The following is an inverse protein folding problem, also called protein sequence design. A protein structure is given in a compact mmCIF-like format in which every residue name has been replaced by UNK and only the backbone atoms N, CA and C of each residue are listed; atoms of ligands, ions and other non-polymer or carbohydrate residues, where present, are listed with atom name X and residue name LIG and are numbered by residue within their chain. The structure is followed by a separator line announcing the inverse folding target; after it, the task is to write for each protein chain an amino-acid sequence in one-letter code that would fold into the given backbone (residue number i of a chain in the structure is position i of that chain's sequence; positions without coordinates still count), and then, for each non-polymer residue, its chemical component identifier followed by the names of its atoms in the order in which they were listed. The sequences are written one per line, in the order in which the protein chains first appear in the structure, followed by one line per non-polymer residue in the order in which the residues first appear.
data_IF_487212121990
#
_entry.id   IF_487212121990
#
_cell.length_a   1.000
_cell.length_b   1.000
_cell.length_c   1.000
_cell.angle_alpha   90.00
_cell.angle_beta   90.00
_cell.angle_gamma   90.00
#
_symmetry.space_group_name_H-M   'P 1'
#
loop_
_entity.id
_entity.type
_entity.pdbx_description
1 polymer ?
#
# COMPACT_ATOMS: atom_id res chain seq x y z
N UNK A 1 71.20 -41.83 21.06
CA UNK A 1 71.18 -41.40 19.55
C UNK A 1 71.16 -40.27 18.90
N UNK A 2 72.31 -39.39 19.18
CA UNK A 2 72.31 -38.16 18.35
C UNK A 2 72.56 -38.26 16.85
N UNK A 3 71.32 -37.63 15.74
CA UNK A 3 71.38 -37.58 14.02
C UNK A 3 72.32 -35.88 14.25
N UNK A 4 72.67 -35.56 13.53
CA UNK A 4 73.25 -34.96 13.28
C UNK A 4 72.73 -34.46 11.51
N UNK A 5 71.87 -33.62 11.34
CA UNK A 5 71.69 -33.37 9.71
C UNK A 5 73.29 -32.50 8.75
N UNK A 6 73.31 -33.14 7.94
CA UNK A 6 74.43 -31.83 7.19
C UNK A 6 73.92 -30.79 6.63
N UNK A 7 74.84 -29.58 6.64
CA UNK A 7 74.33 -28.29 6.83
C UNK A 7 74.20 -28.57 4.76
N UNK A 8 73.48 -28.34 4.10
CA UNK A 8 73.04 -28.14 2.66
C UNK A 8 73.31 -26.27 2.43
N UNK A 9 74.85 -26.22 1.78
CA UNK A 9 74.59 -24.48 1.51
C UNK A 9 73.60 -24.15 0.43
N UNK A 10 73.33 -23.32 0.84
CA UNK A 10 71.81 -23.11 -0.93
C UNK A 10 72.63 -22.63 -1.88
N UNK A 11 72.96 -23.05 -2.95
CA UNK A 11 73.60 -22.33 -4.40
C UNK A 11 73.54 -21.00 -4.70
N UNK A 12 74.23 -20.53 -4.26
CA UNK A 12 74.66 -18.79 -4.69
C UNK A 12 74.52 -18.54 -6.45
N UNK A 13 73.49 -18.31 -6.99
CA UNK A 13 73.82 -17.94 -8.53
C UNK A 13 74.18 -16.50 -8.90
N UNK A 14 75.17 -16.71 -9.05
CA UNK A 14 75.91 -15.13 -9.98
C UNK A 14 75.42 -15.08 -10.85
N UNK A 15 74.40 -13.98 -10.76
CA UNK A 15 73.93 -12.66 -11.91
C UNK A 15 74.97 -12.48 -12.78
N UNK A 16 75.15 -13.03 -13.91
CA UNK A 16 76.23 -11.77 -14.81
C UNK A 16 75.49 -10.63 -15.17
N UNK A 17 76.30 -9.46 -15.47
CA UNK A 17 76.13 -8.38 -15.40
C UNK A 17 74.88 -7.97 -16.74
N UNK A 18 75.24 -8.73 -17.44
CA UNK A 18 73.71 -8.44 -18.71
C UNK A 18 72.25 -8.86 -18.27
N UNK A 19 71.87 -10.19 -17.33
CA UNK A 19 70.70 -10.60 -16.63
C UNK A 19 70.83 -9.35 -15.24
N UNK A 20 71.72 -8.92 -14.68
CA UNK A 20 71.23 -7.43 -13.57
C UNK A 20 70.72 -6.29 -14.25
N UNK A 21 71.13 -5.85 -15.30
CA UNK A 21 70.82 -4.89 -16.24
C UNK A 21 69.85 -5.29 -16.62
N UNK A 22 68.87 -6.20 -17.21
CA UNK A 22 68.16 -6.48 -17.22
C UNK A 22 66.89 -6.66 -16.08
N UNK A 23 66.83 -6.82 -14.86
CA UNK A 23 66.11 -6.95 -13.91
C UNK A 23 66.14 -5.31 -13.49
N UNK A 24 66.81 -4.98 -13.40
CA UNK A 24 67.23 -3.81 -13.00
C UNK A 24 65.67 -2.70 -14.23
N UNK A 25 66.18 -3.18 -15.12
CA UNK A 25 65.23 -1.84 -16.11
C UNK A 25 64.03 -2.91 -16.24
N UNK A 26 63.58 -4.21 -15.48
CA UNK A 26 62.12 -4.39 -15.77
C UNK A 26 61.79 -3.81 -14.17
N UNK A 27 62.68 -3.38 -13.37
CA UNK A 27 61.96 -2.79 -11.63
C UNK A 27 62.01 -1.33 -12.21
N UNK A 28 62.47 -0.60 -13.34
CA UNK A 28 62.51 0.67 -13.20
C UNK A 28 61.39 1.05 -14.47
N UNK A 29 61.06 -0.63 -15.41
CA UNK A 29 60.11 0.01 -16.08
C UNK A 29 58.56 -0.20 -15.58
N UNK A 30 58.88 -1.04 -14.46
CA UNK A 30 57.28 -1.25 -13.55
C UNK A 30 56.96 -0.09 -12.95
N UNK A 31 58.37 0.54 -12.19
CA UNK A 31 57.47 2.16 -11.86
C UNK A 31 57.14 3.00 -12.73
N UNK A 32 57.39 3.54 -13.02
CA UNK A 32 56.95 4.24 -14.71
C UNK A 32 55.67 4.08 -15.08
N UNK A 33 55.08 2.33 -14.89
CA UNK A 33 53.72 2.40 -15.99
C UNK A 33 52.88 2.40 -15.13
N UNK A 34 53.10 3.48 -13.71
CA UNK A 34 51.84 3.29 -12.95
C UNK A 34 51.24 4.76 -12.82
N UNK A 35 51.53 5.90 -13.90
CA UNK A 35 51.81 7.33 -13.85
C UNK A 35 50.12 7.58 -15.04
N UNK A 36 49.53 6.71 -15.69
CA UNK A 36 48.74 7.21 -16.91
C UNK A 36 47.36 6.47 -16.86
N UNK A 37 47.00 6.51 -15.56
CA UNK A 37 45.46 6.05 -15.46
C UNK A 37 44.68 7.35 -14.87
N UNK A 38 44.89 8.24 -15.50
CA UNK A 38 43.66 9.54 -15.45
C UNK A 38 42.31 8.62 -14.93
N UNK A 39 42.42 8.43 -14.03
CA UNK A 39 40.48 7.69 -13.98
C UNK A 39 39.72 9.05 -13.78
N UNK A 40 38.78 8.68 -14.80
CA UNK A 40 37.82 9.92 -14.94
C UNK A 40 36.86 9.43 -14.17
N UNK A 41 36.55 8.31 -13.38
CA UNK A 41 35.62 7.56 -12.80
C UNK A 41 35.20 8.16 -11.58
N UNK A 42 36.47 8.91 -11.12
CA UNK A 42 36.49 8.94 -9.31
C UNK A 42 35.44 10.91 -9.14
N UNK A 43 34.52 11.36 -10.42
CA UNK A 43 33.73 12.39 -10.44
C UNK A 43 32.46 12.19 -10.78
N UNK A 44 32.47 11.19 -11.72
CA UNK A 44 30.97 10.85 -12.34
C UNK A 44 30.24 9.83 -11.13
N UNK A 45 30.74 9.48 -9.98
CA UNK A 45 30.02 8.60 -9.20
C UNK A 45 28.91 9.43 -8.16
N UNK A 46 29.27 10.62 -7.90
CA UNK A 46 28.54 11.14 -6.61
C UNK A 46 27.51 12.09 -7.83
N UNK A 47 27.49 12.08 -9.03
CA UNK A 47 26.62 13.06 -9.79
C UNK A 47 25.22 12.09 -10.54
N UNK A 48 25.79 10.67 -10.99
CA UNK A 48 24.88 9.59 -11.06
C UNK A 48 24.28 9.85 -9.85
N UNK A 49 24.56 8.83 -8.50
CA UNK A 49 23.73 8.88 -7.44
C UNK A 49 23.15 9.60 -6.97
N UNK A 50 23.02 11.34 -7.56
CA UNK A 50 22.49 12.30 -7.03
C UNK A 50 21.35 12.62 -7.66
N UNK A 51 21.24 12.56 -9.48
CA UNK A 51 20.14 12.28 -9.65
C UNK A 51 19.46 10.99 -9.98
N UNK A 52 20.15 9.86 -9.68
CA UNK A 52 18.59 8.85 -9.09
C UNK A 52 18.21 8.81 -7.87
N UNK A 53 18.63 9.59 -7.16
CA UNK A 53 17.94 9.46 -5.62
C UNK A 53 16.69 11.15 -6.07
N UNK A 54 17.02 12.28 -6.85
CA UNK A 54 16.46 12.62 -7.00
C UNK A 54 15.11 12.46 -7.51
N UNK A 55 15.53 11.20 -9.24
CA UNK A 55 14.54 10.65 -9.73
C UNK A 55 13.70 9.87 -8.67
N UNK A 56 14.12 9.21 -7.94
CA UNK A 56 13.34 8.58 -6.77
C UNK A 56 12.82 8.70 -5.63
N UNK A 57 13.18 10.16 -5.36
CA UNK A 57 12.15 11.65 -4.67
C UNK A 57 11.61 11.98 -5.31
N UNK A 58 11.39 12.28 -6.47
CA UNK A 58 10.56 12.75 -7.53
C UNK A 58 9.18 11.47 -7.84
N UNK A 59 9.92 10.39 -8.07
CA UNK A 59 9.46 9.05 -8.38
C UNK A 59 8.53 8.71 -7.41
N UNK A 60 8.88 8.50 -5.95
CA UNK A 60 7.74 8.41 -4.67
C UNK A 60 6.98 9.68 -4.67
N UNK A 61 7.57 11.01 -4.97
CA UNK A 61 6.73 11.56 -4.40
C UNK A 61 6.00 11.99 -5.58
N UNK A 62 5.42 11.69 -6.84
CA UNK A 62 4.33 11.93 -7.35
C UNK A 62 3.81 10.20 -7.90
N UNK A 63 4.51 9.56 -7.67
CA UNK A 63 3.54 8.22 -7.01
C UNK A 63 2.71 8.13 -5.80
N UNK A 64 3.20 8.64 -4.84
CA UNK A 64 2.31 8.94 -3.31
C UNK A 64 1.50 9.78 -3.84
N UNK A 65 1.46 11.34 -4.21
CA UNK A 65 0.19 12.25 -5.01
C UNK A 65 -0.35 11.67 -5.99
N UNK A 66 -0.28 10.78 -6.56
CA UNK A 66 -0.90 10.07 -7.58
C UNK A 66 -1.62 9.07 -6.97
N UNK A 67 -1.10 8.32 -5.88
CA UNK A 67 -2.48 6.99 -5.61
C UNK A 67 -2.61 7.74 -4.28
N UNK A 68 -2.64 9.57 -3.69
CA UNK A 68 -3.39 9.82 -2.49
C UNK A 68 -4.68 10.64 -3.50
N UNK A 69 -4.40 11.28 -4.44
CA UNK A 69 -4.81 12.62 -4.81
C UNK A 69 -5.52 12.48 -6.33
N UNK A 70 -5.10 11.43 -7.16
CA UNK A 70 -5.71 10.48 -8.44
C UNK A 70 -6.62 9.78 -8.01
N UNK A 71 -7.51 9.66 -6.56
CA UNK A 71 -8.47 8.68 -7.26
C UNK A 71 -9.25 9.22 -8.30
N UNK A 72 -8.88 9.08 -9.53
CA UNK A 72 -9.80 9.25 -10.58
C UNK A 72 -11.13 9.29 -10.27
N UNK A 73 -12.05 10.40 -10.26
CA UNK A 73 -13.35 10.47 -10.10
C UNK A 73 -14.40 9.75 -11.48
N UNK A 74 -14.57 8.37 -10.45
CA UNK A 74 -15.77 7.64 -11.70
C UNK A 74 -16.31 8.26 -12.09
N UNK A 75 -16.46 8.68 -13.33
CA UNK A 75 -17.16 9.95 -14.19
C UNK A 75 -18.75 10.02 -13.71
N UNK A 76 -18.36 10.94 -13.35
CA UNK A 76 -20.02 11.12 -12.88
C UNK A 76 -21.06 11.48 -13.62
N UNK A 77 -21.41 10.22 -14.17
CA UNK A 77 -22.68 10.25 -15.03
C UNK A 77 -23.71 10.15 -14.27
N UNK A 78 -24.26 11.12 -13.86
CA UNK A 78 -25.85 11.28 -13.39
C UNK A 78 -26.15 10.85 -12.16
N UNK A 79 -26.59 11.35 -11.36
CA UNK A 79 -27.74 11.11 -10.05
C UNK A 79 -28.25 10.24 -10.31
N UNK A 80 -28.05 8.76 -9.90
CA UNK A 80 -28.85 7.71 -9.57
C UNK A 80 -29.13 8.25 -8.33
N UNK A 81 -30.15 8.82 -7.84
CA UNK A 81 -30.54 9.39 -6.65
C UNK A 81 -31.12 8.08 -5.85
N UNK A 82 -30.11 7.38 -4.70
CA UNK A 82 -30.58 6.69 -3.75
C UNK A 82 -31.34 7.13 -2.91
N UNK A 83 -32.72 5.94 -2.43
CA UNK A 83 -33.70 6.39 -1.57
C UNK A 83 -33.00 5.27 -0.04
N UNK A 84 -33.24 5.99 0.86
CA UNK A 84 -32.31 4.78 2.21
C UNK A 84 -33.79 5.56 3.30
N UNK A 85 -33.80 5.01 4.04
CA UNK A 85 -34.69 5.45 4.99
C UNK A 85 -34.48 5.18 6.43
N UNK A 86 -33.41 5.87 6.96
CA UNK A 86 -32.91 6.88 7.65
C UNK A 86 -33.78 6.94 9.14
N UNK A 87 -32.93 6.81 10.34
CA UNK A 87 -33.77 7.32 11.69
C UNK A 87 -33.79 8.78 11.44
N UNK A 88 -34.91 9.49 12.35
CA UNK A 88 -35.16 10.70 11.93
C UNK A 88 -33.88 12.17 12.72
N UNK A 89 -33.11 11.15 13.76
CA UNK A 89 -32.08 11.90 13.87
C UNK A 89 -30.68 11.72 13.31
N UNK A 90 -30.65 11.27 11.92
CA UNK A 90 -29.88 11.05 11.09
C UNK A 90 -30.31 11.78 9.58
N UNK A 91 -29.04 12.28 9.62
CA UNK A 91 -29.73 13.54 8.55
C UNK A 91 -28.20 13.13 6.87
N UNK A 92 -28.11 12.87 6.13
CA UNK A 92 -27.25 12.61 4.52
C UNK A 92 -26.75 14.37 4.20
N UNK A 93 -25.22 14.50 4.40
CA UNK A 93 -24.66 15.49 3.67
C UNK A 93 -23.57 14.84 2.40
N UNK A 94 -23.91 15.97 1.38
CA UNK A 94 -23.01 15.19 -0.04
C UNK A 94 -21.57 15.52 0.35
N UNK A 95 -21.06 14.60 0.26
CA UNK A 95 -18.78 14.96 0.53
C UNK A 95 -18.47 14.73 -0.96
N UNK A 96 -18.41 15.36 -1.84
CA UNK A 96 -17.80 15.20 -3.40
C UNK A 96 -18.70 14.05 -3.74
N UNK A 97 -18.40 12.96 -4.25
CA UNK A 97 -18.80 11.51 -4.88
C UNK A 97 -19.57 10.53 -4.09
N UNK A 98 -19.66 10.96 -2.53
CA UNK A 98 -20.15 10.49 -1.63
C UNK A 98 -21.19 10.70 -0.74
N UNK A 99 -21.87 10.34 0.13
CA UNK A 99 -23.19 10.65 0.65
C UNK A 99 -22.78 10.09 2.50
N UNK A 100 -22.34 10.85 3.40
CA UNK A 100 -22.08 10.44 4.60
C UNK A 100 -23.39 10.93 5.46
N UNK A 101 -23.30 9.80 6.60
CA UNK A 101 -24.71 9.71 7.35
C UNK A 101 -24.03 10.38 8.62
N UNK A 102 -25.19 11.40 9.12
CA UNK A 102 -24.62 12.11 10.18
C UNK A 102 -25.23 12.43 11.39
N UNK A 103 -24.98 11.84 12.59
CA UNK A 103 -25.91 11.55 13.95
C UNK A 103 -25.43 12.47 15.20
N UNK A 104 -26.29 13.70 14.94
CA UNK A 104 -25.71 15.02 15.94
C UNK A 104 -23.82 15.58 15.51
N UNK A 105 -23.75 15.68 14.01
CA UNK A 105 -22.84 15.66 13.62
C UNK A 105 -21.55 14.65 13.93
N UNK A 106 -21.74 13.73 13.81
CA UNK A 106 -20.72 12.42 14.35
C UNK A 106 -21.37 11.29 13.08
N UNK A 107 -20.33 10.94 12.10
CA UNK A 107 -20.23 10.31 11.34
C UNK A 107 -20.69 8.83 11.83
N UNK A 108 -21.99 8.54 11.18
CA UNK A 108 -22.24 6.96 11.57
C UNK A 108 -22.44 6.04 10.23
N UNK A 109 -22.09 6.43 8.97
CA UNK A 109 -21.64 5.72 8.12
C UNK A 109 -21.89 6.37 7.06
N UNK A 110 -22.45 5.93 5.12
CA UNK A 110 -22.10 6.94 4.41
C UNK A 110 -23.12 6.14 3.62
N UNK A 111 -22.42 6.11 1.86
CA UNK A 111 -23.02 5.40 0.94
C UNK A 111 -21.90 6.11 0.25
N UNK A 112 -20.88 5.40 -0.87
CA UNK A 112 -20.03 5.67 -2.05
C UNK A 112 -19.86 5.00 -2.94
N UNK A 113 -19.90 5.36 -4.09
CA UNK A 113 -20.23 4.73 -5.47
C UNK A 113 -18.56 3.98 -5.96
N UNK A 114 -18.50 2.63 -6.18
CA UNK A 114 -17.45 1.99 -6.00
C UNK A 114 -16.76 1.33 -7.13
N UNK A 115 -15.66 0.75 -7.73
CA UNK A 115 -15.71 0.04 -8.88
C UNK A 115 -14.57 -1.81 -8.36
N UNK A 116 -14.77 -2.50 -8.56
CA UNK A 116 -14.39 -3.99 -8.87
C UNK A 116 -12.90 -3.71 -7.95
N UNK A 117 -12.20 -3.10 -8.55
CA UNK A 117 -10.71 -2.91 -8.06
C UNK A 117 -10.97 -2.76 -6.56
N UNK A 118 -11.60 -1.08 -6.01
CA UNK A 118 -11.83 -0.93 -5.29
C UNK A 118 -12.36 -1.79 -4.09
N UNK A 119 -14.12 -2.68 -4.93
CA UNK A 119 -14.20 -3.60 -3.78
C UNK A 119 -12.73 -5.07 -3.27
N UNK A 120 -12.37 -5.08 -4.12
CA UNK A 120 -11.19 -6.24 -3.93
C UNK A 120 -10.38 -5.63 -3.13
N UNK A 121 -9.76 -4.92 -3.17
CA UNK A 121 -9.19 -3.95 -2.41
C UNK A 121 -9.45 -4.24 -0.46
N UNK A 122 -10.71 -3.52 -0.84
CA UNK A 122 -11.53 -3.84 0.55
C UNK A 122 -11.62 -5.46 1.30
N UNK A 123 -12.06 -6.16 0.58
CA UNK A 123 -11.88 -7.55 0.84
C UNK A 123 -10.84 -7.99 0.87
N UNK A 124 -9.88 -7.50 0.43
CA UNK A 124 -7.84 -8.01 0.41
C UNK A 124 -7.71 -7.72 1.96
N UNK A 125 -8.34 -6.97 2.55
CA UNK A 125 -8.07 -5.99 3.84
C UNK A 125 -7.93 -7.35 4.93
N UNK A 126 -6.95 -7.18 5.81
CA UNK A 126 -7.34 -8.21 7.08
C UNK A 126 -8.13 -7.62 8.01
N UNK A 127 -8.32 -8.26 8.79
CA UNK A 127 -9.80 -8.31 9.56
C UNK A 127 -11.60 -8.37 9.21
N UNK A 128 -11.80 -8.97 8.09
CA UNK A 128 -12.79 -9.63 7.98
C UNK A 128 -13.10 -10.44 8.86
N UNK A 129 -14.71 -10.77 9.76
CA UNK A 129 -15.08 -11.17 10.51
C UNK A 129 -16.10 -12.20 9.64
N UNK A 130 -17.12 -11.31 8.56
CA UNK A 130 -18.02 -11.92 8.09
C UNK A 130 -18.18 -11.58 7.37
N UNK A 131 -18.81 -12.94 5.91
CA UNK A 131 -18.50 -12.31 4.78
C UNK A 131 -19.81 -12.56 4.24
N UNK A 132 -20.62 -12.64 4.10
CA UNK A 132 -21.85 -13.26 3.52
C UNK A 132 -22.61 -12.72 2.26
N UNK A 133 -23.13 -13.14 1.58
CA UNK A 133 -24.17 -13.63 0.53
C UNK A 133 -25.71 -13.21 0.94
N UNK A 134 -25.93 -11.72 0.56
CA UNK A 134 -27.30 -11.42 1.39
C UNK A 134 -28.87 -11.87 0.18
N UNK A 135 -29.49 -12.95 0.29
CA UNK A 135 -30.57 -12.84 -0.72
C UNK A 135 -31.78 -11.90 -0.71
N UNK A 136 -31.99 -11.65 0.67
CA UNK A 136 -32.69 -10.70 1.25
C UNK A 136 -32.92 -9.23 0.63
N UNK A 137 -32.15 -8.49 -0.24
CA UNK A 137 -32.12 -7.52 -0.63
C UNK A 137 -32.57 -7.78 -2.62
N UNK A 138 -33.08 -6.23 -2.62
CA UNK A 138 -33.78 -6.47 -4.39
C UNK A 138 -32.50 -6.55 -5.25
N UNK A 139 -31.25 -6.05 -4.74
CA UNK A 139 -29.95 -6.13 -5.71
C UNK A 139 -28.94 -6.92 -5.27
N UNK A 140 -28.42 -7.80 -5.68
CA UNK A 140 -26.90 -8.85 -5.60
C UNK A 140 -26.40 -7.95 -4.25
N UNK A 141 -26.63 -8.28 -3.03
CA UNK A 141 -25.69 -7.46 -2.39
C UNK A 141 -24.60 -8.79 -1.31
N UNK A 142 -23.36 -8.00 -1.49
CA UNK A 142 -22.97 -8.79 -0.07
C UNK A 142 -22.44 -7.82 1.05
N UNK A 143 -22.86 -8.56 2.19
CA UNK A 143 -22.62 -8.12 3.35
C UNK A 143 -20.95 -8.42 4.04
N UNK A 144 -19.85 -7.69 4.61
CA UNK A 144 -18.94 -7.68 5.08
C UNK A 144 -18.94 -6.86 6.58
N UNK A 145 -18.34 -7.48 7.80
CA UNK A 145 -18.21 -7.27 9.04
C UNK A 145 -16.34 -7.16 9.20
N UNK A 146 -16.09 -5.38 9.26
CA UNK A 146 -14.99 -5.50 9.46
C UNK A 146 -14.63 -5.05 11.28
N UNK A 147 -13.38 -6.20 11.82
CA UNK A 147 -12.96 -5.66 13.12
C UNK A 147 -12.02 -4.66 13.08
N UNK A 148 -11.29 -4.71 14.31
CA UNK A 148 -11.71 -4.02 15.30
C UNK A 148 -10.67 -3.12 16.00
N UNK A 149 -9.80 -1.45 16.05
CA UNK A 149 -8.91 -1.57 17.40
C UNK A 149 -9.40 -1.99 18.48
N UNK A 150 -8.43 -2.27 19.37
CA UNK A 150 -8.99 -3.72 20.39
C UNK A 150 -8.44 -2.32 21.85
N UNK A 151 -9.33 -0.78 21.54
CA UNK A 151 -9.36 -0.13 22.60
C UNK A 151 -10.41 0.80 22.77
N UNK A 152 -11.34 0.66 21.63
CA UNK A 152 -12.18 1.47 21.31
C UNK A 152 -12.74 0.55 20.21
N UNK A 153 -14.12 -0.22 20.40
CA UNK A 153 -14.83 -0.82 19.08
C UNK A 153 -15.48 -0.71 18.24
N UNK A 154 -14.96 0.27 17.24
CA UNK A 154 -15.50 0.74 16.27
C UNK A 154 -15.40 -0.71 14.86
N UNK A 155 -16.99 -1.25 14.84
CA UNK A 155 -17.26 -2.27 13.64
C UNK A 155 -17.73 -1.60 12.64
N UNK A 156 -17.56 -1.68 12.04
CA UNK A 156 -17.79 -1.18 10.53
C UNK A 156 -18.59 -2.42 9.57
N UNK A 157 -19.79 -2.10 9.27
CA UNK A 157 -20.46 -3.47 8.46
C UNK A 157 -20.64 -2.57 6.99
N UNK A 158 -20.23 -2.88 5.90
CA UNK A 158 -19.96 -2.68 4.46
C UNK A 158 -21.03 -3.74 3.71
N UNK A 159 -22.19 -3.11 2.87
CA UNK A 159 -23.28 -3.84 1.85
C UNK A 159 -22.81 -3.15 0.82
N UNK A 160 -21.90 -4.02 -0.06
CA UNK A 160 -21.58 -3.91 -1.40
C UNK A 160 -23.19 -4.18 -2.41
N UNK A 161 -23.75 -3.34 -2.49
CA UNK A 161 -25.00 -3.90 -3.31
C UNK A 161 -24.62 -3.61 -4.91
N UNK A 162 -24.69 -4.14 -5.74
CA UNK A 162 -24.10 -4.37 -7.39
C UNK A 162 -25.34 -4.19 -7.64
N UNK A 163 -26.32 -3.17 -8.78
CA UNK A 163 -27.16 -2.96 -9.58
C UNK A 163 -26.88 -4.12 -10.88
N UNK A 164 -28.29 -5.17 -11.25
CA UNK A 164 -27.91 -6.26 -12.14
C UNK A 164 -27.88 -5.24 -13.26
N UNK A 165 -26.63 -5.54 -14.29
CA UNK A 165 -26.52 -4.85 -15.53
C UNK A 165 -25.74 -3.23 -15.37
N UNK A 166 -24.74 -2.95 -14.04
CA UNK A 166 -24.11 -2.11 -14.05
C UNK A 166 -23.06 -2.56 -13.54
N UNK A 167 -21.76 -2.06 -14.02
CA UNK A 167 -20.29 -2.06 -13.58
C UNK A 167 -19.75 -1.32 -12.54
N UNK A 168 -20.99 -0.24 -11.62
CA UNK A 168 -20.82 0.04 -10.47
C UNK A 168 -21.17 -0.62 -9.39
N UNK A 169 -20.66 -0.71 -8.30
CA UNK A 169 -21.05 -0.88 -6.81
C UNK A 169 -21.14 0.10 -6.19
N UNK A 170 -22.64 0.31 -5.16
CA UNK A 170 -22.70 1.17 -3.96
C UNK A 170 -21.92 -0.14 -2.84
N UNK A 171 -21.13 1.39 -2.08
CA UNK A 171 -20.65 0.85 -0.53
C UNK A 171 -21.57 1.00 0.14
N UNK A 172 -22.35 0.66 0.94
CA UNK A 172 -23.17 1.46 1.45
C UNK A 172 -22.89 0.48 3.33
N UNK A 173 -22.30 1.80 4.42
CA UNK A 173 -21.11 1.49 5.49
C UNK A 173 -21.72 1.73 6.35
N UNK A 174 -22.24 1.02 7.75
CA UNK A 174 -22.29 2.13 9.04
C UNK A 174 -21.06 1.32 9.92
N UNK A 175 -20.88 2.52 10.89
CA UNK A 175 -19.99 2.54 11.91
C UNK A 175 -21.01 2.10 13.15
N UNK A 176 -20.65 0.86 13.85
CA UNK A 176 -21.05 0.56 15.14
C UNK A 176 -20.12 0.70 16.05
N UNK A 177 -19.79 2.26 16.73
CA UNK A 177 -18.52 2.40 17.60
C UNK A 177 -19.01 2.34 18.95
N UNK A 178 -20.20 2.52 19.47
CA UNK A 178 -20.47 2.32 20.89
C UNK A 178 -22.13 1.57 20.57
N UNK A 179 -22.82 1.14 21.50
CA UNK A 179 -23.89 0.69 21.61
C UNK A 179 -25.06 1.55 21.45
N UNK A 180 -26.31 1.09 20.66
CA UNK A 180 -27.07 2.18 21.38
C UNK A 180 -27.60 3.06 20.15
N UNK A 181 -26.21 3.40 19.51
CA UNK A 181 -25.97 4.38 17.89
C UNK A 181 -27.30 4.39 17.16
N UNK A 182 -27.96 2.79 17.10
CA UNK A 182 -29.20 2.73 15.71
C UNK A 182 -30.40 2.70 16.80
N UNK A 183 -30.33 2.36 18.24
CA UNK A 183 -31.21 2.23 19.09
C UNK A 183 -31.42 0.62 19.75
N UNK A 184 -30.22 0.08 19.45
CA UNK A 184 -30.04 -1.56 20.26
C UNK A 184 -29.71 -1.30 21.02
N UNK A 185 -29.86 -2.51 22.40
CA UNK A 185 -29.71 -2.77 23.73
C UNK A 185 -28.27 -3.14 23.48
N UNK A 186 -27.12 -3.69 22.76
CA UNK A 186 -26.29 -3.74 22.24
C UNK A 186 -25.72 -3.84 21.07
N UNK A 187 -24.16 -4.28 20.47
CA UNK A 187 -24.53 -4.00 19.36
C UNK A 187 -24.70 -5.24 18.21
N UNK A 188 -24.95 -6.10 18.98
CA UNK A 188 -25.59 -7.45 18.15
C UNK A 188 -27.54 -6.48 17.37
N UNK A 189 -27.88 -5.69 18.61
CA UNK A 189 -29.34 -5.47 18.44
C UNK A 189 -29.24 -4.16 17.23
N UNK A 190 -28.05 -3.65 17.39
CA UNK A 190 -27.54 -2.68 16.93
C UNK A 190 -27.17 -3.14 14.84
N UNK A 191 -26.47 -4.12 14.97
CA UNK A 191 -26.43 -4.93 13.16
C UNK A 191 -27.67 -5.30 13.15
N UNK A 192 -28.55 -5.45 14.03
CA UNK A 192 -30.02 -5.59 13.34
C UNK A 192 -30.57 -4.78 12.87
N UNK A 193 -30.39 -3.97 13.62
CA UNK A 193 -30.99 -2.53 13.46
C UNK A 193 -30.47 -2.05 11.61
N UNK A 194 -29.28 -2.24 11.90
CA UNK A 194 -28.31 -1.53 10.61
C UNK A 194 -28.94 -1.86 9.47
N UNK A 195 -29.16 -3.59 9.41
CA UNK A 195 -29.05 -4.66 8.38
C UNK A 195 -30.80 -4.16 7.79
N UNK A 196 -31.92 -4.11 8.56
CA UNK A 196 -33.32 -3.52 8.62
C UNK A 196 -33.01 -2.70 7.71
N UNK A 197 -32.53 -0.99 8.26
CA UNK A 197 -32.09 -0.40 7.28
C UNK A 197 -31.53 0.01 6.23
N UNK A 198 -30.65 -0.73 6.10
CA UNK A 198 -29.61 -1.37 4.54
C UNK A 198 -30.64 -1.95 3.82
N UNK A 199 -31.30 -2.35 3.87
CA UNK A 199 -32.36 -3.50 3.21
C UNK A 199 -33.61 -2.25 2.57
N UNK A 200 -33.86 -1.02 3.24
CA UNK A 200 -34.81 -0.21 2.46
C UNK A 200 -33.57 0.21 1.67
N UNK A 201 -32.40 0.47 1.51
CA UNK A 201 -31.73 1.41 0.02
C UNK A 201 -32.35 0.62 -1.03
N UNK A 202 -32.50 1.58 -1.85
CA UNK A 202 -32.84 1.64 -3.13
C UNK A 202 -32.22 2.60 -4.10
N UNK A 203 -31.87 2.30 -5.50
CA UNK A 203 -31.33 2.60 -6.40
C UNK A 203 -32.32 3.38 -7.89
N UNK A 204 -32.60 4.74 -7.80
CA UNK A 204 -33.46 5.37 -8.66
C UNK A 204 -33.06 5.24 -10.15
#
# INVERSE_FOLDING_TARGET
MKNTYPNKSFPKFQLNNAQRTRIVNQIRSSKTKKENRFSSSRFIMPFLSGVVILLLVFGIGTYSYYSIFKEEPLHADSASSFIIDLPKEITIEEQGDSHIFLKNGTEVGGVKKINKELKQQLLSQSGIFEDDLLEDFQEPTQRVLFHVKQIHAIQTVHYFIQPNDKDVIYDLYFHANNPGYFGGSDYQADLKIIHDIAKTFRIN
#
